data_IF_345089308484
#
_entry.id   IF_345089308484
#
_cell.length_a   1.000
_cell.length_b   1.000
_cell.length_c   1.000
_cell.angle_alpha   90.00
_cell.angle_beta   90.00
_cell.angle_gamma   90.00
#
_symmetry.space_group_name_H-M   'P 1'
#
loop_
_entity.id
_entity.type
_entity.pdbx_description
1 polymer ?
#
# COMPACT_ATOMS: atom_id res chain seq x y z
N UNK A 1 -2.66 8.44 11.29
CA UNK A 1 -2.10 8.12 12.68
C UNK A 1 -3.04 6.64 12.54
N UNK A 2 -3.98 6.05 12.73
CA UNK A 2 -4.85 5.27 12.78
C UNK A 2 -3.99 3.89 11.88
N UNK A 3 -3.85 4.26 10.77
CA UNK A 3 -3.55 3.26 9.80
C UNK A 3 -1.76 2.64 10.02
N UNK A 4 -1.43 4.03 10.34
CA UNK A 4 0.24 3.79 10.91
C UNK A 4 0.29 2.86 11.95
N UNK A 5 -0.84 3.08 13.18
CA UNK A 5 -0.63 2.00 14.09
C UNK A 5 -1.22 0.61 14.29
N UNK A 6 -2.25 0.58 12.92
CA UNK A 6 -2.32 -1.25 12.32
C UNK A 6 -1.01 -0.96 11.69
N UNK A 7 -0.51 -0.57 10.86
CA UNK A 7 0.78 -0.78 10.37
C UNK A 7 1.91 -1.98 11.22
N UNK A 8 2.21 -0.86 12.28
CA UNK A 8 3.11 -1.29 13.43
C UNK A 8 2.62 -2.06 14.19
N UNK A 9 1.32 -2.58 14.40
CA UNK A 9 0.93 -3.81 15.16
C UNK A 9 1.23 -4.64 14.34
N UNK A 10 0.42 -4.31 12.96
CA UNK A 10 0.55 -5.56 12.43
C UNK A 10 2.38 -6.32 12.22
N UNK A 11 3.74 -5.66 12.28
CA UNK A 11 4.74 -5.88 11.93
C UNK A 11 5.09 -6.34 13.67
N UNK A 12 4.54 -5.94 14.74
CA UNK A 12 4.32 -6.84 16.10
C UNK A 12 4.22 -7.92 15.82
N UNK A 13 2.66 -8.26 14.92
CA UNK A 13 2.01 -9.50 15.26
C UNK A 13 3.13 -10.66 14.16
N UNK A 14 3.35 -10.22 13.02
CA UNK A 14 4.18 -11.25 12.11
C UNK A 14 5.14 -11.37 12.64
N UNK A 15 6.08 -11.00 13.39
CA UNK A 15 7.40 -11.77 14.57
C UNK A 15 6.64 -13.17 15.03
N UNK A 16 5.31 -13.07 15.90
CA UNK A 16 4.66 -14.12 16.36
C UNK A 16 4.00 -15.20 15.81
N UNK A 17 2.94 -14.85 14.83
CA UNK A 17 2.39 -15.40 13.63
C UNK A 17 2.74 -15.70 12.26
N UNK A 18 3.64 -15.04 11.86
CA UNK A 18 4.60 -14.78 10.38
C UNK A 18 3.52 -13.91 9.39
N UNK A 19 4.39 -13.28 8.78
CA UNK A 19 3.71 -11.92 7.88
C UNK A 19 2.83 -12.97 7.12
N UNK A 20 2.23 -13.67 6.53
CA UNK A 20 1.15 -14.28 5.86
C UNK A 20 -0.08 -14.49 6.38
N UNK A 21 0.17 -14.62 7.32
CA UNK A 21 -1.10 -14.70 8.69
C UNK A 21 -1.90 -13.67 9.06
N UNK A 22 -0.85 -12.52 9.17
CA UNK A 22 -1.27 -11.57 9.72
C UNK A 22 -2.12 -10.77 8.77
N UNK A 23 -1.53 -11.01 7.22
CA UNK A 23 -1.98 -10.16 6.69
C UNK A 23 -3.73 -10.86 6.06
N UNK A 24 -3.27 -12.23 5.95
CA UNK A 24 -4.77 -13.22 5.60
C UNK A 24 -5.87 -12.67 6.48
N UNK A 25 -5.33 -12.64 7.77
CA UNK A 25 -6.27 -12.78 9.07
C UNK A 25 -7.08 -10.92 8.80
N UNK A 26 -5.85 -10.00 8.67
CA UNK A 26 -6.23 -8.94 8.20
C UNK A 26 -7.31 -8.33 6.90
N UNK A 27 -6.95 -9.46 6.18
CA UNK A 27 -7.56 -8.92 4.55
C UNK A 27 -9.64 -9.88 5.40
N UNK A 28 -9.42 -10.98 6.23
CA UNK A 28 -10.75 -11.17 6.29
C UNK A 28 -11.31 -10.43 7.02
N UNK A 29 -10.84 -10.04 8.09
CA UNK A 29 -11.60 -8.60 8.97
C UNK A 29 -11.69 -7.85 8.07
N UNK A 30 -10.66 -7.27 7.49
CA UNK A 30 -11.22 -6.40 6.47
C UNK A 30 -12.60 -6.50 5.35
N UNK A 31 -12.70 -7.66 5.29
CA UNK A 31 -13.67 -8.10 4.33
C UNK A 31 -15.47 -7.54 4.81
N UNK A 32 -15.35 -7.50 6.17
CA UNK A 32 -16.74 -7.71 6.56
C UNK A 32 -16.81 -5.53 6.58
N UNK A 33 -16.39 -5.32 6.95
CA UNK A 33 -16.82 -3.71 6.66
C UNK A 33 -16.73 -3.64 5.60
N UNK A 34 -15.82 -3.79 4.43
CA UNK A 34 -15.55 -3.59 3.02
C UNK A 34 -16.39 -4.21 2.46
N UNK A 35 -17.23 -5.02 2.57
CA UNK A 35 -18.28 -5.64 1.69
C UNK A 35 -19.23 -4.53 2.46
N UNK A 36 -20.09 -4.36 3.22
CA UNK A 36 -20.84 -3.39 3.76
C UNK A 36 -20.89 -1.90 2.87
N UNK A 37 -19.65 -1.71 2.88
CA UNK A 37 -19.73 -0.14 2.33
C UNK A 37 -19.83 -0.49 0.52
N UNK A 38 -18.94 -1.74 0.25
CA UNK A 38 -19.38 -2.36 -1.35
C UNK A 38 -20.68 -2.20 -2.12
N UNK A 39 -21.62 -2.86 -0.88
CA UNK A 39 -22.92 -2.93 -1.01
C UNK A 39 -23.45 -1.64 -0.89
N UNK A 40 -23.58 -0.91 -0.03
CA UNK A 40 -23.78 0.71 0.24
C UNK A 40 -23.43 1.60 -0.54
N UNK A 41 -22.41 0.94 -1.04
CA UNK A 41 -21.89 2.10 -2.58
C UNK A 41 -22.20 1.71 -4.01
N UNK A 42 -22.72 0.50 -4.14
CA UNK A 42 -23.67 -0.27 -5.35
C UNK A 42 -24.12 1.06 -6.08
N UNK A 43 -23.66 1.29 -7.46
CA UNK A 43 -24.15 2.12 -8.51
C UNK A 43 -25.41 2.02 -9.06
N UNK A 44 -26.47 2.88 -9.51
CA UNK A 44 -27.67 2.96 -10.18
C UNK A 44 -27.96 1.89 -10.75
N UNK A 45 -26.84 2.20 -12.20
CA UNK A 45 -26.77 0.61 -12.80
C UNK A 45 -25.63 -0.07 -13.02
N UNK A 46 -25.37 -1.55 -12.35
CA UNK A 46 -24.06 -2.51 -12.06
C UNK A 46 -23.68 -2.69 -13.55
N UNK A 47 -24.83 -2.91 -14.17
CA UNK A 47 -24.47 -3.39 -15.45
C UNK A 47 -23.12 -2.56 -16.38
N UNK A 48 -23.50 -1.28 -16.15
CA UNK A 48 -21.43 -0.85 -16.44
C UNK A 48 -20.60 -0.93 -16.07
N UNK A 49 -20.05 -2.07 -14.81
CA UNK A 49 -19.43 -2.13 -14.86
C UNK A 49 -18.17 -2.91 -15.72
N UNK A 50 -17.31 -2.06 -16.57
CA UNK A 50 -16.58 -2.66 -17.37
C UNK A 50 -15.72 -3.85 -17.38
N UNK A 51 -15.02 -4.89 -17.84
CA UNK A 51 -13.92 -5.51 -17.99
C UNK A 51 -13.05 -5.70 -17.40
N UNK A 52 -12.35 -3.79 -17.57
CA UNK A 52 -11.70 -3.79 -17.08
C UNK A 52 -11.49 -3.43 -15.40
N UNK A 53 -12.43 -2.86 -14.88
CA UNK A 53 -13.03 -2.53 -13.65
C UNK A 53 -12.78 -3.40 -12.94
N UNK A 54 -13.24 -5.00 -13.13
CA UNK A 54 -12.91 -6.66 -12.64
C UNK A 54 -11.60 -6.86 -12.99
N UNK A 55 -10.65 -6.45 -13.94
CA UNK A 55 -9.49 -7.15 -14.40
C UNK A 55 -8.79 -6.29 -13.14
N UNK A 56 -8.61 -4.84 -13.01
CA UNK A 56 -8.29 -4.24 -12.31
C UNK A 56 -8.21 -4.52 -10.46
N UNK A 57 -9.81 -5.00 -10.17
CA UNK A 57 -10.14 -5.24 -8.73
C UNK A 57 -8.83 -6.61 -8.75
N UNK A 58 -9.18 -7.70 -9.76
CA UNK A 58 -8.34 -8.91 -9.46
C UNK A 58 -6.71 -8.56 -9.39
N UNK A 59 -6.32 -7.63 -10.55
CA UNK A 59 -4.81 -7.26 -10.22
C UNK A 59 -4.41 -7.39 -8.93
N UNK A 60 -4.84 -5.91 -8.36
CA UNK A 60 -4.91 -5.21 -6.93
C UNK A 60 -5.09 -6.40 -5.80
N UNK A 61 -5.97 -7.42 -5.87
CA UNK A 61 -6.35 -8.04 -4.95
C UNK A 61 -5.39 -9.60 -4.93
N UNK A 62 -5.40 -10.30 -5.72
CA UNK A 62 -4.98 -11.20 -5.99
C UNK A 62 -2.97 -11.16 -6.37
N UNK A 63 -2.48 -10.17 -7.42
CA UNK A 63 -1.26 -10.08 -7.66
C UNK A 63 -0.41 -8.90 -6.78
N UNK A 64 -1.22 -7.60 -7.09
CA UNK A 64 -0.64 -6.78 -6.10
C UNK A 64 -0.62 -6.94 -4.45
N UNK A 65 -1.68 -7.49 -3.90
CA UNK A 65 -1.52 -7.59 -3.19
C UNK A 65 -1.23 -8.50 -1.93
N UNK A 66 -1.89 -9.94 -2.41
CA UNK A 66 -1.88 -11.44 -2.05
C UNK A 66 -0.55 -11.78 -2.66
N UNK A 67 -0.05 -12.27 -3.98
CA UNK A 67 1.32 -12.38 -4.35
C UNK A 67 2.25 -11.64 -4.25
N UNK A 68 2.01 -10.14 -4.03
CA UNK A 68 3.32 -9.16 -3.81
C UNK A 68 3.55 -9.17 -2.35
N UNK A 69 2.75 -9.61 -1.37
CA UNK A 69 3.01 -10.00 0.22
C UNK A 69 4.44 -10.81 0.13
N UNK A 70 4.17 -11.76 -0.81
CA UNK A 70 5.37 -12.93 -0.27
C UNK A 70 6.37 -12.69 -0.53
N UNK A 71 6.48 -11.96 -1.90
CA UNK A 71 8.29 -11.04 -2.31
C UNK A 71 8.37 -10.18 -1.15
N UNK A 72 7.29 -9.33 -0.62
CA UNK A 72 7.91 -8.22 -0.01
C UNK A 72 8.39 -8.95 1.76
N UNK A 73 7.31 -9.72 2.03
CA UNK A 73 7.78 -10.39 3.27
C UNK A 73 9.66 -11.36 3.10
N UNK A 74 9.78 -12.12 1.87
CA UNK A 74 10.80 -12.45 1.24
C UNK A 74 12.22 -10.69 1.22
N UNK A 75 11.78 -10.06 0.51
CA UNK A 75 12.36 -8.82 1.24
C UNK A 75 12.60 -8.32 2.25
N UNK A 76 11.56 -8.06 3.19
CA UNK A 76 11.96 -7.86 4.25
C UNK A 76 13.00 -8.78 5.31
N UNK A 77 12.50 -9.99 4.81
CA UNK A 77 13.78 -10.96 5.74
C UNK A 77 15.30 -10.65 5.15
N UNK A 78 15.40 -10.44 3.79
CA UNK A 78 16.69 -10.01 3.50
C UNK A 78 17.49 -8.91 3.74
N UNK A 79 16.53 -7.71 3.41
CA UNK A 79 17.00 -6.51 3.61
C UNK A 79 16.78 -6.28 4.78
N UNK A 80 16.47 -6.68 5.84
CA UNK A 80 16.11 -6.13 7.48
C UNK A 80 14.70 -5.09 7.02
N UNK A 81 14.11 -4.94 8.36
CA UNK A 81 12.78 -3.81 8.14
C UNK A 81 13.27 -3.02 8.34
N UNK A 82 14.32 -2.04 8.88
CA UNK A 82 14.33 -0.81 9.11
C UNK A 82 15.33 -0.21 7.03
N UNK A 83 15.97 -1.04 6.82
CA UNK A 83 16.26 -0.93 5.43
C UNK A 83 15.45 -1.07 4.06
N UNK A 84 14.58 -1.85 4.27
CA UNK A 84 13.19 -2.02 3.48
C UNK A 84 11.99 -0.91 4.00
N UNK A 85 12.03 -0.66 4.66
CA UNK A 85 11.47 0.46 5.20
C UNK A 85 11.87 2.19 4.78
N UNK A 86 13.22 1.97 4.26
CA UNK A 86 14.02 3.31 3.31
C UNK A 86 13.43 3.17 2.01
N UNK A 87 13.63 2.35 1.73
CA UNK A 87 13.45 1.91 0.06
C UNK A 87 11.85 2.23 -0.11
N UNK A 88 11.10 2.02 0.69
CA UNK A 88 9.50 3.03 0.77
C UNK A 88 9.40 4.01 0.56
N UNK A 89 10.33 5.24 1.44
CA UNK A 89 10.43 6.33 0.84
C UNK A 89 10.73 6.66 -0.44
N UNK A 90 11.37 5.86 -1.46
CA UNK A 90 11.51 5.89 -2.75
C UNK A 90 9.77 6.18 -3.83
N UNK A 91 9.22 5.31 -2.77
CA UNK A 91 7.72 4.90 -3.70
C UNK A 91 6.53 6.20 -3.62
N UNK A 92 6.88 7.25 -3.04
CA UNK A 92 5.69 7.96 -3.96
C UNK A 92 6.41 8.70 -5.27
N UNK A 93 8.18 8.39 -5.02
CA UNK A 93 8.91 9.23 -6.33
C UNK A 93 8.09 8.24 -7.47
N UNK A 94 8.58 7.05 -7.48
CA UNK A 94 8.14 5.69 -7.96
C UNK A 94 6.34 6.22 -8.39
N UNK A 95 5.92 6.04 -7.54
CA UNK A 95 4.60 6.45 -7.90
C UNK A 95 4.11 7.65 -8.91
N UNK A 96 4.70 8.95 -8.26
CA UNK A 96 4.63 9.88 -9.62
C UNK A 96 5.18 9.55 -11.20
N UNK A 97 6.61 9.36 -10.72
CA UNK A 97 7.10 8.96 -12.05
C UNK A 97 6.49 8.47 -13.13
N UNK A 98 5.80 7.04 -12.51
CA UNK A 98 4.92 6.01 -13.40
C UNK A 98 3.40 6.90 -13.38
N UNK A 99 3.16 7.47 -12.69
CA UNK A 99 1.69 8.65 -13.49
C UNK A 99 2.10 9.27 -14.53
N UNK A 100 3.26 9.90 -14.34
CA UNK A 100 3.65 11.11 -15.53
C UNK A 100 4.12 10.36 -16.53
N UNK A 101 4.62 8.96 -16.75
CA UNK A 101 5.34 8.28 -17.72
C UNK A 101 4.01 7.31 -18.59
N UNK A 102 3.32 6.69 -17.63
CA UNK A 102 2.50 5.53 -18.11
C UNK A 102 0.86 5.87 -18.37
N UNK A 103 0.27 6.65 -16.91
CA UNK A 103 -0.70 7.42 -17.44
C UNK A 103 -1.05 8.68 -17.41
N UNK A 104 0.12 9.27 -18.19
CA UNK A 104 0.32 10.30 -18.92
C UNK A 104 -0.37 11.89 -17.74
N UNK A 105 -0.17 11.65 -16.81
CA UNK A 105 -0.57 12.53 -16.05
C UNK A 105 0.24 13.43 -15.74
N UNK A 106 -0.06 15.05 -15.09
CA UNK A 106 0.64 15.76 -15.09
C UNK A 106 1.25 15.91 -13.59
N UNK A 107 2.46 15.62 -13.82
CA UNK A 107 3.10 15.58 -12.46
C UNK A 107 3.54 17.16 -12.17
N UNK A 108 2.83 18.11 -11.18
CA UNK A 108 2.79 19.26 -10.99
C UNK A 108 3.98 19.25 -9.91
N UNK A 109 4.78 20.58 -9.69
CA UNK A 109 6.36 20.73 -9.01
C UNK A 109 6.05 20.36 -7.31
N UNK A 110 4.65 20.46 -7.35
CA UNK A 110 3.85 20.96 -5.72
C UNK A 110 4.28 19.60 -5.13
N UNK A 111 3.95 18.45 -5.82
CA UNK A 111 3.87 17.50 -5.63
C UNK A 111 5.28 16.80 -5.11
N UNK A 112 6.41 16.71 -5.96
CA UNK A 112 7.13 16.61 -6.13
C UNK A 112 7.78 17.15 -4.62
N UNK A 113 7.71 18.56 -4.40
CA UNK A 113 8.01 19.69 -3.49
C UNK A 113 8.09 18.54 -2.15
N UNK A 114 6.34 18.27 -2.19
CA UNK A 114 5.79 18.12 -0.78
C UNK A 114 6.21 16.58 -0.64
N UNK A 115 6.52 15.48 -1.36
CA UNK A 115 7.50 14.06 -1.55
C UNK A 115 8.38 14.49 -0.77
N UNK A 116 9.42 15.63 -1.19
CA UNK A 116 10.90 16.00 -0.87
C UNK A 116 10.60 16.22 0.52
N UNK A 117 9.73 17.51 0.83
CA UNK A 117 9.48 17.81 2.34
C UNK A 117 9.51 16.59 3.64
N UNK A 118 8.29 15.79 2.46
CA UNK A 118 8.24 14.46 3.49
C UNK A 118 9.36 13.95 3.92
N UNK A 119 9.85 13.88 3.05
CA UNK A 119 11.95 13.13 3.11
C UNK A 119 12.52 13.52 4.01
N UNK A 120 12.31 14.99 3.98
CA UNK A 120 13.43 15.86 4.99
C UNK A 120 12.71 15.87 6.29
N UNK A 121 11.56 15.68 6.35
CA UNK A 121 10.91 15.52 8.11
C UNK A 121 11.25 14.42 8.26
N UNK A 122 11.06 13.01 7.38
CA UNK A 122 11.29 12.11 7.91
C UNK A 122 13.29 11.53 8.48
N UNK A 123 13.75 12.00 7.56
CA UNK A 123 15.65 12.06 7.55
C UNK A 123 15.97 13.31 9.03
N UNK A 124 14.90 14.14 9.15
CA UNK A 124 15.36 15.07 10.13
C UNK A 124 14.67 13.82 11.52
N UNK A 125 13.73 13.38 11.39
CA UNK A 125 12.90 13.22 12.68
C UNK A 125 14.30 11.64 12.93
N UNK A 126 14.76 10.86 12.16
CA UNK A 126 15.55 10.05 12.17
C UNK A 126 16.80 10.19 12.75
N UNK A 127 17.60 11.74 12.32
CA UNK A 127 18.34 12.12 13.17
C UNK A 127 18.60 12.60 14.68
N UNK A 128 17.45 12.80 15.10
CA UNK A 128 17.12 12.74 16.54
C UNK A 128 16.16 11.65 17.24
N UNK A 129 16.12 10.41 16.77
CA UNK A 129 15.85 9.24 17.43
C UNK A 129 16.68 8.34 17.51
#
# INVERSE_FOLDING_TARGET
LVCGLGYAEGAALSRRLGGWQVISWALLLALVPMTVIALAAVPAHPAGIGTSAWAGLFYVSVFSMLVGFVFWYRGLALGGIAGVGQLQLLQPFFGLLAAGVVLHEPVAWTMIASAAAVILCVAGAKRFA
#
